data_IF_109206649186
#
_entry.id   IF_109206649186
#
_cell.length_a   1.000
_cell.length_b   1.000
_cell.length_c   1.000
_cell.angle_alpha   90.00
_cell.angle_beta   90.00
_cell.angle_gamma   90.00
#
_symmetry.space_group_name_H-M   'P 1'
#
loop_
_entity.id
_entity.type
_entity.pdbx_description
1 polymer ?
#
# COMPACT_ATOMS: atom_id res chain seq x y z
N UNK A 1 -13.62 -16.34 3.03
CA UNK A 1 -12.11 -15.79 3.19
C UNK A 1 -11.98 -14.54 3.50
N UNK A 2 -11.99 -14.24 4.69
CA UNK A 2 -11.60 -12.65 5.33
C UNK A 2 -10.50 -11.89 4.07
N UNK A 3 -11.32 -11.48 3.02
CA UNK A 3 -10.26 -10.18 2.44
C UNK A 3 -10.18 -8.99 2.99
N UNK A 4 -9.41 -8.29 2.48
CA UNK A 4 -9.42 -6.53 2.39
C UNK A 4 -11.23 -6.47 2.13
N UNK A 5 -11.21 -5.41 2.59
CA UNK A 5 -13.08 -4.75 2.25
C UNK A 5 -12.42 -3.85 0.85
N UNK A 6 -13.70 -3.81 0.32
CA UNK A 6 -13.52 -2.82 -0.68
C UNK A 6 -12.90 -1.09 -0.77
N UNK A 7 -11.85 -0.66 -1.06
CA UNK A 7 -11.49 0.41 -0.61
C UNK A 7 -10.19 0.58 -1.54
N UNK A 8 -9.35 2.06 -1.19
CA UNK A 8 -8.04 2.38 -1.75
C UNK A 8 -7.05 1.83 -0.64
N UNK A 9 -6.02 1.51 -0.62
CA UNK A 9 -5.14 1.34 -0.27
C UNK A 9 -3.58 1.69 -0.52
N UNK A 10 -2.99 2.26 0.46
CA UNK A 10 -1.11 2.29 0.27
C UNK A 10 -0.40 1.46 0.19
N UNK A 11 0.14 1.24 -0.98
CA UNK A 11 0.98 0.38 -0.62
C UNK A 11 2.86 1.20 -0.51
N UNK A 12 3.38 0.95 0.96
CA UNK A 12 4.20 1.54 1.34
C UNK A 12 5.54 0.05 2.01
N UNK A 13 6.25 0.87 1.33
CA UNK A 13 7.70 0.08 1.81
C UNK A 13 8.28 1.21 3.42
N UNK A 14 8.80 0.46 4.39
CA UNK A 14 9.24 1.12 5.50
C UNK A 14 10.51 1.16 5.74
N UNK A 15 11.28 1.96 5.63
CA UNK A 15 13.01 1.51 6.30
C UNK A 15 13.50 2.07 7.07
N UNK A 16 14.16 1.57 7.78
CA UNK A 16 15.04 2.00 8.88
C UNK A 16 16.14 3.03 8.57
N UNK A 17 15.86 4.28 8.85
CA UNK A 17 16.89 5.01 8.73
C UNK A 17 17.57 6.12 10.30
N UNK A 18 18.64 5.92 10.26
CA UNK A 18 19.24 6.21 11.97
C UNK A 18 18.01 6.73 12.58
N UNK A 19 17.90 5.52 13.05
CA UNK A 19 16.94 4.84 14.36
C UNK A 19 15.06 5.35 14.35
N UNK A 20 15.19 6.30 12.77
CA UNK A 20 13.65 6.52 12.62
C UNK A 20 13.12 5.50 11.52
N UNK A 21 11.68 5.19 11.34
CA UNK A 21 11.17 4.57 10.31
C UNK A 21 10.74 5.52 9.20
N UNK A 22 10.90 5.32 8.14
CA UNK A 22 11.08 6.47 7.01
C UNK A 22 9.44 5.71 5.56
N UNK A 23 8.52 5.89 5.47
CA UNK A 23 7.77 5.16 4.71
C UNK A 23 7.89 5.84 3.41
N UNK A 24 8.49 4.70 2.79
CA UNK A 24 8.28 5.15 0.90
C UNK A 24 6.78 5.06 0.68
N UNK A 25 5.85 5.18 -0.03
CA UNK A 25 4.76 5.17 -0.98
C UNK A 25 5.08 4.67 -2.28
N UNK A 26 5.08 3.26 -2.48
CA UNK A 26 5.31 2.52 -3.78
C UNK A 26 4.79 2.31 -4.43
N UNK A 27 3.02 2.70 -4.12
CA UNK A 27 1.68 2.31 -5.26
C UNK A 27 1.01 2.70 -4.44
N UNK A 28 -0.32 1.79 -4.92
CA UNK A 28 -2.01 2.01 -4.25
C UNK A 28 -2.74 0.61 -4.65
N UNK A 29 -3.47 -0.26 -3.99
CA UNK A 29 -3.98 -1.42 -4.15
C UNK A 29 -5.63 -1.01 -4.47
N UNK A 30 -5.87 -1.18 -5.11
CA UNK A 30 -7.53 -1.13 -4.98
C UNK A 30 -8.09 -2.74 -4.97
N UNK A 31 -8.85 -2.72 -3.74
CA UNK A 31 -9.99 -3.83 -3.75
C UNK A 31 -11.51 -3.48 -4.40
N UNK A 32 -12.15 -3.97 -5.33
CA UNK A 32 -13.59 -3.69 -5.01
C UNK A 32 -14.02 -4.92 -6.28
N UNK A 33 -14.76 -5.49 -5.84
CA UNK A 33 -16.10 -6.26 -6.25
C UNK A 33 -14.91 -8.10 -5.77
N UNK A 34 -14.62 -8.05 -5.04
CA UNK A 34 -13.45 -9.07 -4.58
C UNK A 34 -12.07 -9.34 -5.68
N UNK A 35 -12.11 -8.39 -6.22
CA UNK A 35 -10.65 -8.18 -7.16
C UNK A 35 -9.70 -7.28 -6.72
N UNK A 36 -8.57 -7.54 -6.89
CA UNK A 36 -7.29 -6.98 -6.09
C UNK A 36 -6.43 -6.56 -7.61
N UNK A 37 -6.52 -4.74 -7.47
CA UNK A 37 -5.84 -4.05 -8.35
C UNK A 37 -4.38 -3.35 -8.15
N UNK A 38 -3.49 -3.67 -8.25
CA UNK A 38 -2.42 -3.32 -8.01
C UNK A 38 -1.81 -2.49 -9.06
N UNK A 39 -1.20 -0.85 -9.36
CA UNK A 39 -0.65 0.04 -9.21
C UNK A 39 0.92 0.46 -8.86
N UNK A 40 2.09 0.00 -8.94
CA UNK A 40 3.05 0.41 -8.43
C UNK A 40 3.40 1.32 -9.17
N UNK A 41 4.25 2.81 -8.49
CA UNK A 41 4.60 3.67 -9.11
C UNK A 41 6.71 3.44 -8.63
N UNK A 42 6.87 2.78 -8.06
CA UNK A 42 8.55 2.17 -7.82
C UNK A 42 8.31 1.09 -6.91
N UNK A 43 9.61 0.40 -6.83
CA UNK A 43 9.62 -0.47 -6.80
C UNK A 43 11.16 -0.68 -5.91
N UNK A 44 11.32 -1.07 -4.46
CA UNK A 44 12.46 -0.95 -3.37
C UNK A 44 13.34 -1.52 -4.41
N UNK A 45 14.89 -1.50 -4.64
CA UNK A 45 15.61 -2.09 -4.81
C UNK A 45 17.20 -2.32 -3.90
N UNK A 46 17.10 -1.72 -2.26
CA UNK A 46 18.13 -1.49 -1.48
C UNK A 46 17.48 -2.65 -0.98
N UNK A 47 17.74 -2.65 0.89
CA UNK A 47 17.43 -3.80 1.31
C UNK A 47 16.55 -4.15 2.06
N UNK A 48 15.55 -4.36 0.73
CA UNK A 48 14.16 -4.98 0.67
C UNK A 48 13.77 -6.24 0.61
N UNK A 49 12.70 -6.75 1.70
CA UNK A 49 13.06 -8.13 2.46
C UNK A 49 11.87 -8.83 1.10
N UNK A 50 11.75 -8.26 0.09
CA UNK A 50 10.87 -8.42 -0.95
C UNK A 50 9.05 -8.16 -0.61
N UNK A 51 8.88 -7.49 0.88
CA UNK A 51 7.33 -7.59 1.15
C UNK A 51 7.05 -5.93 1.32
N UNK A 52 5.36 -5.54 0.49
CA UNK A 52 5.28 -4.36 0.95
C UNK A 52 4.16 -4.46 1.63
N UNK A 53 4.26 -3.24 2.87
CA UNK A 53 2.60 -3.20 3.71
C UNK A 53 1.71 -2.12 3.20
N UNK A 54 0.32 -2.66 3.54
CA UNK A 54 -0.70 -1.84 3.00
C UNK A 54 -1.50 -1.36 3.86
N UNK A 55 -1.50 0.07 3.99
CA UNK A 55 -2.67 0.77 4.68
C UNK A 55 -4.01 1.60 4.02
N UNK A 56 -5.08 1.52 4.71
CA UNK A 56 -5.89 2.31 4.43
C UNK A 56 -5.73 3.54 3.79
N UNK A 57 -5.93 4.08 3.00
CA UNK A 57 -5.73 5.77 2.52
C UNK A 57 -6.74 6.59 2.89
N UNK A 58 -5.95 7.23 4.21
CA UNK A 58 -6.46 8.22 5.03
C UNK A 58 -7.29 9.50 4.16
N UNK A 59 -8.42 9.96 4.42
CA UNK A 59 -9.41 10.64 3.93
C UNK A 59 -9.97 10.23 2.74
N UNK A 60 -10.71 8.97 2.11
CA UNK A 60 -11.04 8.62 1.69
C UNK A 60 -12.65 7.62 1.82
N UNK A 61 -13.40 8.29 2.73
CA UNK A 61 -14.27 7.62 3.17
C UNK A 61 -15.40 8.88 1.94
N UNK A 62 -15.93 7.72 1.20
CA UNK A 62 -17.11 8.33 0.31
C UNK A 62 -16.56 9.10 -1.08
N UNK A 63 -15.43 8.70 -1.71
CA UNK A 63 -15.02 8.57 -2.93
C UNK A 63 -15.67 7.28 -4.12
N UNK A 64 -16.58 7.70 -4.85
CA UNK A 64 -17.12 6.62 -5.52
C UNK A 64 -16.24 6.59 -6.68
N UNK A 65 -15.96 5.37 -7.19
CA UNK A 65 -15.52 4.66 -8.33
C UNK A 65 -16.33 5.52 -9.74
#
# INVERSE_FOLDING_TARGET
MNGLPDGVYDIVWPREDNSKTRWHQCGVLVIKDGRANIKLNLIPTANWDGWLKVFPKKGQEGVPF
#
